data_IF_884705723853
#
_entry.id   IF_884705723853
#
_cell.length_a   1.000
_cell.length_b   1.000
_cell.length_c   1.000
_cell.angle_alpha   90.00
_cell.angle_beta   90.00
_cell.angle_gamma   90.00
#
_symmetry.space_group_name_H-M   'P 1'
#
loop_
_entity.id
_entity.type
_entity.pdbx_description
1 polymer ?
#
# COMPACT_ATOMS: atom_id res chain seq x y z
N UNK A 1 41.47 -13.24 22.92
CA UNK A 1 41.29 -14.94 22.40
C UNK A 1 39.87 -14.51 20.98
N UNK A 2 40.58 -15.25 19.97
CA UNK A 2 39.13 -15.29 18.96
C UNK A 2 39.43 -13.92 18.08
N UNK A 3 40.10 -14.14 17.23
CA UNK A 3 39.75 -13.13 15.97
C UNK A 3 38.52 -14.22 15.04
N UNK A 4 37.57 -13.70 14.75
CA UNK A 4 37.14 -13.89 13.19
C UNK A 4 37.85 -13.44 11.71
N UNK A 5 37.33 -14.50 10.62
CA UNK A 5 38.16 -14.13 9.48
C UNK A 5 37.49 -13.35 8.69
N UNK A 6 37.76 -12.30 7.74
CA UNK A 6 37.06 -12.33 6.38
C UNK A 6 37.33 -10.84 6.07
N UNK A 7 37.32 -9.64 6.51
CA UNK A 7 37.81 -8.06 6.09
C UNK A 7 39.00 -7.89 5.52
N UNK A 8 38.83 -8.02 3.88
CA UNK A 8 39.96 -6.88 3.05
C UNK A 8 40.23 -5.71 4.75
N UNK A 9 41.23 -5.47 5.16
CA UNK A 9 41.35 -4.22 5.90
C UNK A 9 41.96 -3.09 4.78
N UNK A 10 40.86 -2.35 4.47
CA UNK A 10 40.71 -1.04 4.07
C UNK A 10 41.64 -0.16 5.13
N UNK A 11 43.01 -0.03 4.74
CA UNK A 11 43.47 1.17 4.95
C UNK A 11 43.17 2.69 5.28
N UNK A 12 42.80 2.65 6.51
CA UNK A 12 42.05 4.16 6.54
C UNK A 12 43.44 4.87 6.24
N UNK A 13 43.45 5.46 5.01
CA UNK A 13 44.64 6.70 4.85
C UNK A 13 44.37 7.57 5.61
N UNK A 14 45.59 7.47 7.11
CA UNK A 14 45.52 8.77 8.13
C UNK A 14 45.25 10.13 7.23
N UNK A 15 44.51 11.25 7.73
CA UNK A 15 44.62 12.38 7.33
C UNK A 15 45.47 12.94 8.19
N UNK A 16 46.51 12.87 8.15
CA UNK A 16 47.50 13.65 9.09
C UNK A 16 47.74 15.02 8.61
N UNK A 17 47.37 15.79 9.20
CA UNK A 17 48.63 16.79 9.31
C UNK A 17 49.06 17.58 8.50
N UNK A 18 48.43 18.40 7.51
CA UNK A 18 48.72 18.72 6.40
C UNK A 18 48.90 20.83 6.91
N UNK A 19 50.15 21.34 7.61
CA UNK A 19 49.94 22.41 8.00
C UNK A 19 49.79 23.55 7.24
N UNK A 20 49.06 24.39 7.32
CA UNK A 20 47.80 24.98 6.88
C UNK A 20 48.18 26.09 5.70
N UNK A 21 50.36 26.71 5.86
CA UNK A 21 50.59 27.04 4.70
C UNK A 21 51.27 25.96 3.61
N UNK A 22 51.75 24.61 3.92
CA UNK A 22 51.61 23.68 3.27
C UNK A 22 50.06 23.48 2.38
N UNK A 23 49.23 23.81 2.87
CA UNK A 23 48.18 23.24 2.26
C UNK A 23 47.54 24.29 0.90
N UNK A 24 47.80 25.69 1.34
CA UNK A 24 48.12 27.04 0.77
C UNK A 24 49.15 27.04 -0.53
N UNK A 25 50.42 26.37 -0.30
CA UNK A 25 51.22 26.42 -1.41
C UNK A 25 50.98 25.10 -2.50
N UNK A 26 50.18 23.93 -1.73
CA UNK A 26 49.79 22.82 -2.38
C UNK A 26 49.07 23.28 -3.59
N UNK A 27 47.55 24.52 -3.16
CA UNK A 27 46.55 24.79 -4.20
C UNK A 27 47.09 25.89 -5.07
N UNK A 28 48.06 27.01 -4.75
CA UNK A 28 48.97 27.40 -5.92
C UNK A 28 49.68 26.54 -6.48
N UNK A 29 50.23 25.38 -6.43
CA UNK A 29 51.06 24.86 -7.34
C UNK A 29 50.46 24.40 -8.68
N UNK A 30 51.13 24.77 -9.80
CA UNK A 30 50.49 24.52 -11.32
C UNK A 30 50.49 23.10 -11.64
N UNK A 31 51.38 22.17 -10.77
CA UNK A 31 51.05 20.77 -11.04
C UNK A 31 49.49 20.43 -10.25
N UNK A 32 49.36 20.58 -8.65
CA UNK A 32 48.25 20.30 -8.51
C UNK A 32 47.02 20.84 -9.61
N UNK A 33 46.82 22.22 -9.17
CA UNK A 33 45.74 22.32 -10.66
C UNK A 33 45.69 21.75 -11.67
N UNK A 34 47.18 21.39 -12.21
CA UNK A 34 46.83 20.56 -13.67
C UNK A 34 46.27 19.36 -13.42
N UNK A 35 46.39 18.47 -12.43
CA UNK A 35 45.90 17.46 -11.66
C UNK A 35 44.51 17.75 -11.45
N UNK A 36 43.82 18.33 -10.52
CA UNK A 36 42.38 18.61 -10.56
C UNK A 36 42.16 19.00 -11.66
N UNK A 37 42.49 20.05 -12.83
CA UNK A 37 41.71 19.91 -14.08
C UNK A 37 41.45 18.21 -15.09
N UNK A 38 42.47 17.75 -14.44
CA UNK A 38 42.46 16.80 -15.40
C UNK A 38 41.75 15.75 -14.68
N UNK A 39 41.38 15.56 -13.46
CA UNK A 39 40.55 15.31 -13.20
C UNK A 39 38.90 14.85 -12.77
N UNK A 40 38.99 16.56 -13.47
CA UNK A 40 37.51 16.74 -13.62
C UNK A 40 37.44 16.81 -14.92
N UNK A 41 38.30 16.51 -16.21
CA UNK A 41 38.33 16.67 -17.13
C UNK A 41 37.37 14.88 -17.56
N UNK A 42 38.25 14.52 -16.60
CA UNK A 42 37.92 12.53 -16.52
C UNK A 42 36.68 12.15 -15.96
N UNK A 43 35.99 12.98 -14.64
CA UNK A 43 35.20 13.12 -14.29
C UNK A 43 34.04 13.77 -15.00
N UNK A 44 34.34 14.37 -15.87
CA UNK A 44 33.08 14.96 -17.13
C UNK A 44 32.55 14.40 -18.42
N UNK A 45 33.89 13.46 -18.35
CA UNK A 45 33.84 12.35 -19.49
C UNK A 45 32.84 11.56 -19.35
N UNK A 46 33.13 10.81 -17.60
CA UNK A 46 32.36 9.77 -16.94
C UNK A 46 31.00 10.10 -17.16
N UNK A 47 30.53 11.33 -16.81
CA UNK A 47 29.43 11.38 -16.34
C UNK A 47 28.89 11.99 -18.25
N UNK A 48 29.84 12.08 -19.04
CA UNK A 48 28.94 12.11 -20.55
C UNK A 48 28.93 10.79 -20.78
N UNK A 49 29.70 9.72 -20.60
CA UNK A 49 29.52 8.44 -20.74
C UNK A 49 28.44 7.86 -20.12
N UNK A 50 28.24 8.21 -19.25
CA UNK A 50 27.19 7.54 -18.42
C UNK A 50 25.83 8.25 -19.58
N UNK A 51 25.46 9.60 -19.27
CA UNK A 51 24.69 9.82 -19.90
C UNK A 51 24.12 9.30 -21.31
N UNK A 52 25.30 9.21 -22.26
CA UNK A 52 24.99 8.36 -23.19
C UNK A 52 24.44 7.10 -23.30
N UNK A 53 24.69 6.19 -22.37
CA UNK A 53 24.48 5.10 -22.08
C UNK A 53 23.19 4.98 -21.16
N UNK A 54 22.75 5.64 -21.10
CA UNK A 54 21.58 5.70 -20.35
C UNK A 54 20.52 6.19 -21.08
N UNK A 55 19.10 5.02 -21.61
CA UNK A 55 18.40 5.21 -22.39
C UNK A 55 17.29 6.49 -21.79
N UNK A 56 17.37 7.20 -21.98
CA UNK A 56 16.68 8.80 -21.47
C UNK A 56 15.51 9.01 -22.39
N UNK A 57 14.38 8.27 -21.65
CA UNK A 57 13.20 8.78 -22.62
C UNK A 57 13.03 10.02 -22.98
N UNK A 58 12.63 10.61 -23.59
CA UNK A 58 12.82 11.90 -24.34
C UNK A 58 11.37 12.66 -23.35
N UNK A 59 12.28 13.63 -22.67
CA UNK A 59 11.00 14.55 -21.58
C UNK A 59 9.79 14.84 -22.78
N UNK A 60 9.01 14.49 -22.76
CA UNK A 60 7.72 15.06 -23.23
C UNK A 60 6.95 15.84 -22.94
N UNK A 61 5.85 16.80 -22.99
CA UNK A 61 5.30 17.92 -22.59
C UNK A 61 4.28 17.17 -21.66
N UNK A 62 4.01 15.84 -22.31
CA UNK A 62 3.41 15.12 -20.91
C UNK A 62 3.92 14.56 -19.63
N UNK A 63 4.81 14.47 -19.91
CA UNK A 63 5.87 14.01 -18.88
C UNK A 63 6.16 14.78 -18.35
N UNK A 64 6.20 15.98 -18.12
CA UNK A 64 6.60 17.46 -17.45
C UNK A 64 5.35 17.80 -16.94
N UNK A 65 4.26 17.67 -17.71
CA UNK A 65 2.86 17.57 -16.75
C UNK A 65 2.61 17.25 -15.77
N UNK A 66 3.07 15.12 -16.32
CA UNK A 66 2.86 14.76 -15.03
C UNK A 66 3.65 14.60 -13.95
N UNK A 67 4.85 15.20 -14.13
CA UNK A 67 6.01 15.57 -13.08
C UNK A 67 5.03 16.49 -11.74
N UNK A 68 5.19 17.36 -12.63
CA UNK A 68 4.09 18.63 -12.07
C UNK A 68 3.15 18.53 -11.36
N UNK A 69 2.39 17.82 -12.07
CA UNK A 69 0.78 16.90 -11.26
C UNK A 69 1.28 15.92 -9.59
N UNK A 70 2.55 15.69 -9.94
CA UNK A 70 3.38 14.72 -9.11
C UNK A 70 4.13 15.48 -7.94
N UNK A 71 4.71 16.56 -8.35
CA UNK A 71 4.76 17.30 -7.23
C UNK A 71 3.96 18.78 -6.47
N UNK A 72 2.81 18.96 -6.97
CA UNK A 72 1.31 19.66 -6.71
C UNK A 72 0.39 18.82 -6.06
N UNK A 73 0.96 17.39 -6.14
CA UNK A 73 -0.01 16.57 -5.36
C UNK A 73 -1.56 16.45 -5.97
N UNK A 74 -1.30 16.60 -7.39
CA UNK A 74 -3.44 16.17 -7.77
C UNK A 74 -3.20 15.09 -8.28
N UNK A 75 -2.29 14.10 -7.86
CA UNK A 75 -2.72 12.99 -8.38
C UNK A 75 -4.18 12.45 -8.31
N UNK A 76 -5.29 11.72 -8.64
CA UNK A 76 -6.36 11.29 -8.44
C UNK A 76 -5.64 10.06 -7.68
N UNK A 77 -6.39 9.34 -6.26
CA UNK A 77 -6.49 8.22 -5.74
C UNK A 77 -7.22 7.57 -6.12
N UNK A 78 -7.34 6.51 -6.29
CA UNK A 78 -8.42 4.88 -6.09
C UNK A 78 -8.10 3.80 -5.02
N UNK A 79 -9.42 3.69 -4.76
CA UNK A 79 -9.21 2.41 -3.58
C UNK A 79 -9.92 1.33 -4.46
N UNK A 80 -8.53 0.41 -3.90
CA UNK A 80 -8.99 -0.98 -4.88
C UNK A 80 -8.63 -2.01 -4.20
N UNK A 81 -9.18 -2.88 -3.99
CA UNK A 81 -9.04 -4.31 -3.83
C UNK A 81 -8.18 -5.30 -4.07
N UNK A 82 -7.08 -5.84 -3.35
CA UNK A 82 -5.89 -6.44 -3.77
C UNK A 82 -5.85 -7.99 -3.37
N UNK A 83 -5.71 -8.99 -3.71
CA UNK A 83 -5.21 -10.59 -3.41
C UNK A 83 -4.00 -10.57 -3.67
N UNK A 84 -3.55 -12.03 -2.53
CA UNK A 84 -2.33 -12.67 -2.59
C UNK A 84 -2.81 -14.39 -2.90
N UNK A 85 -2.81 -14.29 -3.90
CA UNK A 85 -2.77 -16.14 -4.04
C UNK A 85 -1.93 -16.74 -3.74
N UNK A 86 -1.13 -16.49 -3.15
CA UNK A 86 -0.11 -17.67 -2.80
C UNK A 86 -0.28 -17.59 -0.85
N UNK A 87 -0.46 -16.43 -0.21
CA UNK A 87 -0.55 -16.46 0.99
C UNK A 87 -2.65 -16.45 1.49
N UNK A 88 -3.02 -16.39 0.48
CA UNK A 88 -4.37 -16.11 0.51
C UNK A 88 -5.39 -15.35 1.40
N UNK A 89 -4.42 -14.07 1.53
CA UNK A 89 -5.31 -12.85 1.74
C UNK A 89 -5.31 -11.49 0.73
N UNK A 90 -6.91 -11.22 1.10
CA UNK A 90 -6.78 -9.53 0.28
C UNK A 90 -6.88 -8.94 1.75
N UNK A 91 -7.17 -7.30 0.84
CA UNK A 91 -6.80 -6.02 1.95
C UNK A 91 -7.28 -5.08 0.67
N UNK A 92 -7.70 -3.99 1.10
CA UNK A 92 -7.99 -2.47 1.05
C UNK A 92 -6.77 -2.25 0.56
N UNK A 93 -6.74 -1.05 -0.37
CA UNK A 93 -5.58 0.09 -0.58
C UNK A 93 -5.97 0.91 -1.28
N UNK A 94 -5.63 2.75 -0.72
CA UNK A 94 -5.73 3.77 -1.85
C UNK A 94 -4.38 3.84 -2.33
N UNK A 95 -4.23 3.93 -3.72
CA UNK A 95 -3.32 3.82 -4.59
C UNK A 95 -3.44 4.99 -5.74
N UNK A 96 -2.48 5.44 -5.97
CA UNK A 96 -2.92 6.19 -7.12
C UNK A 96 -3.04 6.03 -8.04
N UNK A 97 -3.79 6.85 -9.43
CA UNK A 97 -4.71 6.22 -10.16
C UNK A 97 -3.53 5.57 -11.44
N UNK A 98 -2.55 6.67 -11.58
CA UNK A 98 -1.30 5.91 -12.73
C UNK A 98 -0.68 4.46 -12.07
N UNK A 99 -0.86 4.35 -10.55
CA UNK A 99 0.21 2.78 -10.65
C UNK A 99 -0.79 2.43 -9.28
N UNK A 100 -2.06 1.79 -9.90
CA UNK A 100 -2.85 0.66 -9.17
C UNK A 100 -1.95 -0.69 -8.73
N UNK A 101 -0.68 -0.62 -8.27
CA UNK A 101 -0.47 -2.04 -7.49
C UNK A 101 0.19 -1.72 -6.16
N UNK A 102 -0.10 -3.12 -5.42
CA UNK A 102 0.21 -3.00 -3.99
C UNK A 102 0.75 -4.32 -3.72
N UNK A 103 1.86 -4.19 -2.95
CA UNK A 103 2.79 -5.08 -2.26
C UNK A 103 2.14 -6.29 -0.94
N UNK A 104 2.28 -7.61 -1.14
CA UNK A 104 1.88 -8.41 -0.30
C UNK A 104 2.48 -8.11 0.97
N UNK A 105 2.29 -8.18 2.27
CA UNK A 105 2.98 -7.64 3.69
C UNK A 105 3.46 -8.76 3.89
N UNK A 106 3.17 -10.31 3.36
CA UNK A 106 3.48 -11.37 3.87
C UNK A 106 5.21 -12.19 2.99
N UNK A 107 4.10 -12.13 1.18
CA UNK A 107 5.43 -12.59 0.31
C UNK A 107 6.19 -11.63 0.01
N UNK A 108 5.68 -9.94 0.05
CA UNK A 108 6.68 -9.09 -0.30
C UNK A 108 6.22 -8.83 -2.05
N UNK A 109 5.76 -9.98 -2.65
CA UNK A 109 5.13 -9.66 -4.59
C UNK A 109 3.85 -8.62 -4.41
N UNK A 110 4.24 -7.65 -5.65
CA UNK A 110 3.54 -7.01 -6.08
C UNK A 110 2.48 -8.21 -7.01
N UNK A 111 1.13 -7.15 -6.58
CA UNK A 111 -0.30 -7.31 -7.54
C UNK A 111 -0.59 -6.17 -7.77
N UNK A 112 -1.60 -6.75 -8.88
CA UNK A 112 -2.33 -5.84 -9.61
C UNK A 112 -3.89 -5.86 -8.98
N UNK A 113 -4.72 -4.87 -8.71
CA UNK A 113 -6.14 -4.63 -8.17
C UNK A 113 -6.95 -5.66 -8.50
N UNK A 114 -7.86 -6.29 -7.59
CA UNK A 114 -8.85 -7.24 -8.57
C UNK A 114 -9.95 -6.35 -9.33
N UNK A 115 -10.05 -7.34 -10.91
CA UNK A 115 -10.82 -6.93 -11.37
C UNK A 115 -12.29 -6.67 -10.73
N UNK A 116 -12.74 -5.40 -10.95
CA UNK A 116 -14.47 -4.59 -10.72
C UNK A 116 -15.25 -5.75 -10.51
N UNK A 117 -15.31 -7.06 -11.58
CA UNK A 117 -16.58 -7.74 -11.50
C UNK A 117 -16.22 -8.47 -10.88
N UNK A 118 -14.72 -8.94 -9.88
CA UNK A 118 -14.51 -10.20 -9.05
C UNK A 118 -14.26 -9.78 -7.75
N UNK A 119 -14.46 -8.47 -7.64
CA UNK A 119 -13.95 -7.64 -5.79
C UNK A 119 -15.27 -8.14 -4.98
N UNK A 120 -15.06 -9.05 -3.96
CA UNK A 120 -15.73 -9.50 -2.87
C UNK A 120 -15.67 -8.25 -1.65
N UNK A 121 -16.75 -8.82 -0.64
CA UNK A 121 -16.49 -8.57 0.59
C UNK A 121 -18.29 -7.72 1.26
N UNK A 122 -18.09 -7.26 1.94
CA UNK A 122 -19.60 -6.74 2.14
C UNK A 122 -20.19 -5.79 1.08
N UNK A 123 -21.08 -6.00 0.48
CA UNK A 123 -21.82 -5.24 -0.40
C UNK A 123 -23.57 -5.03 -0.34
N UNK A 124 -23.68 -3.99 -0.68
CA UNK A 124 -25.01 -3.21 -0.71
C UNK A 124 -25.48 -3.26 -1.45
N UNK A 125 -26.81 -4.48 -1.85
CA UNK A 125 -27.78 -4.64 -2.60
C UNK A 125 -29.21 -3.53 -2.70
N UNK A 126 -29.40 -3.19 -4.00
CA UNK A 126 -30.71 -2.45 -4.12
C UNK A 126 -31.65 -3.50 -4.82
N UNK A 127 -32.94 -4.02 -3.84
CA UNK A 127 -34.06 -4.47 -4.40
C UNK A 127 -35.16 -3.77 -5.87
N UNK A 128 -35.22 -3.93 -6.97
CA UNK A 128 -35.90 -3.48 -7.66
C UNK A 128 -37.35 -4.07 -7.65
N UNK A 129 -37.55 -5.39 -7.09
CA UNK A 129 -39.08 -5.87 -6.75
C UNK A 129 -39.30 -5.32 -5.52
N UNK A 130 -38.98 -4.88 -4.58
CA UNK A 130 -39.27 -4.62 -3.08
C UNK A 130 -38.68 -3.26 -3.01
N UNK A 131 -37.93 -2.63 -3.99
CA UNK A 131 -37.24 -0.69 -3.49
C UNK A 131 -36.67 -1.14 -1.91
N UNK A 132 -36.03 -2.02 -1.50
CA UNK A 132 -35.36 -2.32 -0.14
C UNK A 132 -34.23 -2.13 -0.54
N UNK A 133 -32.82 -1.34 0.49
CA UNK A 133 -31.97 -1.91 0.27
C UNK A 133 -31.33 -2.88 1.48
N UNK A 134 -30.53 -3.70 1.05
CA UNK A 134 -30.07 -4.53 2.26
C UNK A 134 -28.13 -4.91 2.16
N UNK A 135 -27.56 -5.17 3.18
CA UNK A 135 -26.33 -5.83 3.05
C UNK A 135 -26.05 -7.23 3.43
N UNK A 136 -24.37 -7.70 2.90
CA UNK A 136 -24.49 -8.77 2.72
C UNK A 136 -22.98 -9.14 2.39
N UNK A 137 -22.21 -10.19 2.41
CA UNK A 137 -21.39 -10.91 1.84
C UNK A 137 -21.39 -11.26 0.61
N UNK A 138 -20.96 -10.76 -0.31
CA UNK A 138 -21.05 -11.03 -1.96
C UNK A 138 -19.97 -10.42 -2.48
N UNK A 139 -20.05 -11.10 -4.14
CA UNK A 139 -19.12 -10.93 -5.07
C UNK A 139 -19.62 -9.92 -6.40
N UNK A 140 -18.89 -8.78 -6.48
CA UNK A 140 -19.85 -8.07 -7.46
C UNK A 140 -20.63 -8.30 -8.97
N UNK A 141 -19.95 -9.54 -9.20
CA UNK A 141 -20.68 -10.60 -10.47
C UNK A 141 -21.36 -11.30 -10.23
N UNK A 142 -21.81 -11.20 -8.53
CA UNK A 142 -22.46 -13.04 -8.63
C UNK A 142 -23.95 -12.08 -7.60
N UNK A 143 -24.69 -12.43 -8.56
CA UNK A 143 -26.27 -12.38 -7.85
C UNK A 143 -26.61 -12.76 -6.60
N UNK A 144 -27.12 -12.29 -5.79
CA UNK A 144 -28.00 -12.63 -4.42
C UNK A 144 -29.04 -12.69 -4.21
N UNK A 145 -29.66 -13.65 -3.49
CA UNK A 145 -31.63 -13.37 -3.14
C UNK A 145 -31.75 -12.63 -2.51
N UNK A 146 -32.94 -11.73 -2.54
CA UNK A 146 -33.57 -10.56 -1.80
C UNK A 146 -34.04 -11.56 -0.93
N UNK A 147 -33.42 -11.18 1.08
CA UNK A 147 -34.08 -11.76 1.88
C UNK A 147 -35.39 -11.39 1.57
N UNK A 148 -36.48 -10.62 1.29
CA UNK A 148 -37.89 -11.15 1.31
C UNK A 148 -38.81 -11.16 -0.04
N UNK A 149 -38.33 -10.86 -1.09
CA UNK A 149 -38.69 -11.25 -2.42
C UNK A 149 -37.72 -12.53 -3.20
N UNK A 150 -37.05 -12.61 -2.22
CA UNK A 150 -36.34 -13.73 -3.36
C UNK A 150 -35.46 -13.47 -4.69
N UNK A 151 -36.17 -12.18 -5.42
CA UNK A 151 -35.27 -12.15 -6.67
C UNK A 151 -33.74 -12.16 -6.54
N UNK A 152 -33.27 -12.56 -7.61
CA UNK A 152 -31.88 -12.32 -7.58
C UNK A 152 -31.16 -11.25 -8.20
N UNK A 153 -30.52 -10.35 -7.06
CA UNK A 153 -30.09 -9.11 -7.48
C UNK A 153 -28.33 -8.41 -7.17
N UNK A 154 -28.24 -8.16 -8.25
CA UNK A 154 -26.29 -7.96 -8.36
C UNK A 154 -26.28 -6.83 -7.24
N UNK A 155 -24.95 -6.72 -6.46
CA UNK A 155 -24.59 -6.18 -6.05
C UNK A 155 -23.99 -4.52 -6.71
N UNK A 156 -24.96 -3.70 -5.65
CA UNK A 156 -24.22 -2.15 -6.17
C UNK A 156 -23.55 -1.72 -6.03
N UNK A 157 -22.02 -2.10 -4.94
CA UNK A 157 -20.70 -2.01 -4.65
C UNK A 157 -20.64 -2.33 -3.50
N UNK A 158 -19.52 -3.17 -3.77
CA UNK A 158 -18.70 -3.51 -2.47
C UNK A 158 -18.06 -3.02 -1.62
N UNK A 159 -18.43 -2.92 -0.25
CA UNK A 159 -17.79 -1.52 0.77
C UNK A 159 -16.51 -2.12 1.14
N UNK A 160 -15.78 -0.86 1.33
CA UNK A 160 -14.63 -0.87 1.78
C UNK A 160 -14.34 -1.30 2.99
N UNK A 161 -13.44 -1.53 4.16
CA UNK A 161 -13.56 -1.56 5.51
C UNK A 161 -13.52 -0.11 5.88
N UNK A 162 -13.67 0.56 5.34
CA UNK A 162 -13.17 2.20 5.94
C UNK A 162 -14.88 2.72 5.84
N UNK A 163 -15.68 1.91 4.82
CA UNK A 163 -16.91 2.67 4.31
C UNK A 163 -17.65 1.72 5.63
N UNK A 164 -17.10 0.12 6.12
CA UNK A 164 -18.25 -0.17 7.28
C UNK A 164 -18.07 0.32 8.34
N UNK A 165 -16.71 0.95 8.71
CA UNK A 165 -16.40 1.72 9.86
C UNK A 165 -17.68 3.05 9.64
N UNK A 166 -18.95 2.59 9.97
CA UNK A 166 -19.71 3.60 10.66
C UNK A 166 -19.12 4.84 12.15
N UNK A 167 -19.33 5.70 12.08
CA UNK A 167 -19.04 6.15 13.28
C UNK A 167 -19.41 5.42 13.92
N UNK A 168 -18.44 5.26 14.88
CA UNK A 168 -18.61 5.02 16.54
C UNK A 168 -18.87 5.90 17.00
N UNK A 169 -20.09 5.54 17.37
CA UNK A 169 -20.29 7.36 18.29
C UNK A 169 -20.07 7.38 19.25
N UNK A 170 -18.94 7.66 20.03
CA UNK A 170 -18.49 8.27 21.30
C UNK A 170 -19.32 7.92 22.16
N UNK A 171 -20.97 8.29 22.08
CA UNK A 171 -22.20 8.38 22.78
C UNK A 171 -21.99 6.88 23.62
N UNK A 172 -21.78 7.16 24.66
CA UNK A 172 -22.52 6.32 25.62
C UNK A 172 -24.32 5.70 25.53
N UNK A 173 -24.56 4.88 24.91
CA UNK A 173 -25.70 4.77 25.05
C UNK A 173 -26.24 4.88 26.43
N UNK A 174 -26.95 5.99 26.71
CA UNK A 174 -27.87 6.05 28.07
C UNK A 174 -28.53 4.98 27.97
N UNK A 175 -27.96 3.53 28.51
CA UNK A 175 -29.24 2.55 28.49
C UNK A 175 -29.98 2.79 30.03
N UNK A 176 -30.77 3.65 30.46
CA UNK A 176 -31.81 4.03 31.34
C UNK A 176 -33.06 2.25 31.50
N UNK A 177 -31.92 1.47 31.75
CA UNK A 177 -32.87 -0.06 32.02
C UNK A 177 -33.50 0.57 33.19
N UNK A 178 -34.58 0.88 33.39
CA UNK A 178 -35.32 0.94 34.77
C UNK A 178 -35.37 -0.82 35.32
N UNK A 179 -34.97 -1.02 36.68
CA UNK A 179 -34.59 -1.71 37.25
C UNK A 179 -35.63 -2.32 37.62
N UNK A 180 -36.61 -3.18 36.79
CA UNK A 180 -37.55 -3.77 37.05
C UNK A 180 -37.79 -4.58 37.74
N UNK A 181 -38.27 -4.71 39.12
CA UNK A 181 -38.53 -5.84 40.29
C UNK A 181 -38.54 -7.36 40.38
N UNK A 182 -37.50 -8.37 40.24
CA UNK A 182 -37.69 -9.51 40.59
C UNK A 182 -38.42 -10.19 39.59
N UNK A 183 -38.86 -11.30 38.88
CA UNK A 183 -38.92 -12.22 39.04
C UNK A 183 -38.30 -13.62 38.77
N UNK A 184 -38.41 -14.65 39.16
CA UNK A 184 -37.60 -15.62 39.58
C UNK A 184 -36.94 -16.99 38.57
N UNK A 185 -35.88 -17.28 38.81
CA UNK A 185 -35.01 -18.30 38.16
C UNK A 185 -35.89 -19.27 36.87
N UNK A 186 -35.39 -19.16 35.72
CA UNK A 186 -35.27 -20.61 35.21
C UNK A 186 -33.63 -20.44 34.22
N UNK A 187 -32.76 -20.91 34.84
CA UNK A 187 -31.22 -21.02 33.90
C UNK A 187 -32.01 -22.70 33.16
N UNK A 188 -31.87 -22.54 32.19
CA UNK A 188 -31.85 -23.82 30.87
C UNK A 188 -30.30 -23.63 30.29
N UNK A 189 -29.46 -24.26 30.16
CA UNK A 189 -28.20 -24.66 29.28
C UNK A 189 -28.48 -25.19 28.13
N UNK A 190 -28.18 -24.08 27.11
CA UNK A 190 -28.19 -25.13 25.64
C UNK A 190 -26.84 -25.28 25.18
N UNK A 191 -26.57 -26.36 24.44
CA UNK A 191 -25.65 -26.92 24.52
C UNK A 191 -24.69 -26.10 23.23
N UNK A 192 -23.06 -26.18 23.21
CA UNK A 192 -22.70 -26.70 22.53
C UNK A 192 -22.30 -27.01 20.69
N UNK A 193 -22.61 -26.15 19.98
CA UNK A 193 -22.30 -27.16 18.44
C UNK A 193 -21.57 -26.14 17.99
N UNK A 194 -19.99 -26.50 17.83
CA UNK A 194 -19.10 -26.14 16.67
C UNK A 194 -19.69 -26.60 15.41
N UNK A 195 -19.68 -25.41 14.71
CA UNK A 195 -20.24 -25.44 13.12
C UNK A 195 -18.79 -25.89 12.20
N UNK A 196 -18.72 -26.76 11.17
CA UNK A 196 -17.62 -26.94 10.43
C UNK A 196 -18.42 -26.26 9.07
N UNK A 197 -17.23 -25.75 8.00
CA UNK A 197 -17.62 -25.50 6.72
C UNK A 197 -17.39 -26.43 6.28
N UNK A 198 -18.64 -26.94 5.40
CA UNK A 198 -18.27 -27.76 4.26
C UNK A 198 -18.59 -26.92 3.16
N UNK A 199 -17.11 -26.96 1.96
CA UNK A 199 -17.39 -26.42 0.94
C UNK A 199 -18.70 -27.16 0.34
N UNK A 200 -19.27 -27.27 -1.05
CA UNK A 200 -20.35 -27.79 -1.26
C UNK A 200 -19.26 -27.44 -2.95
N UNK A 201 -19.16 -28.80 -3.66
CA UNK A 201 -18.76 -28.31 -5.30
C UNK A 201 -20.36 -27.78 -6.39
#
# INVERSE_FOLDING_TARGET
PRSRPGEPWIAGVGGGDADPEERRTLEHDPVVKRVVEKLKQEEEQQKQAVAQQLRVLPLTERNLRMFDHTSRKLIPWAERQFACQACDRAWWRRVPERKQVSRCRLCGKHYDPVPYDKVWGTAEFHCPSCNRSFRGSAQMGMASPCFICSTRVLPGRILSPHHLAGSRSRNPHSCYAEVGAGSQDSWVPSPTRGGQWRLVS
#
